data_IF_195397401471
#
_entry.id   IF_195397401471
#
_cell.length_a   1.000
_cell.length_b   1.000
_cell.length_c   1.000
_cell.angle_alpha   90.00
_cell.angle_beta   90.00
_cell.angle_gamma   90.00
#
_symmetry.space_group_name_H-M   'P 1'
#
loop_
_entity.id
_entity.type
_entity.pdbx_description
1 polymer ?
#
# COMPACT_ATOMS: atom_id res chain seq x y z
N UNK A 1 -1.85 -7.46 22.08
CA UNK A 1 -0.71 -8.07 23.24
C UNK A 1 -0.13 -8.96 21.79
N UNK A 2 1.05 -8.06 21.44
CA UNK A 2 2.32 -8.44 20.45
C UNK A 2 2.17 -10.16 21.08
N UNK A 3 2.47 -10.90 20.22
CA UNK A 3 3.17 -12.66 20.26
C UNK A 3 4.56 -12.19 19.36
N UNK A 4 5.44 -11.68 19.97
CA UNK A 4 7.06 -11.64 18.98
C UNK A 4 7.42 -13.90 18.61
N UNK A 5 6.76 -14.18 17.99
CA UNK A 5 6.94 -15.94 17.79
C UNK A 5 7.32 -15.52 15.88
N UNK A 6 8.16 -15.67 15.82
CA UNK A 6 8.53 -15.21 14.38
C UNK A 6 8.45 -13.71 14.00
N UNK A 7 9.37 -13.19 12.55
CA UNK A 7 9.90 -12.08 12.03
C UNK A 7 7.91 -11.24 11.91
N UNK A 8 6.95 -12.12 11.90
CA UNK A 8 6.05 -11.33 11.05
C UNK A 8 4.98 -10.61 11.81
N UNK A 9 4.61 -9.46 11.68
CA UNK A 9 3.40 -8.41 12.43
C UNK A 9 2.39 -8.98 12.52
N UNK A 10 1.31 -9.31 13.21
CA UNK A 10 -0.17 -9.21 12.94
C UNK A 10 -0.94 -8.38 13.80
N UNK A 11 -1.47 -7.50 13.60
CA UNK A 11 -2.47 -6.44 14.58
C UNK A 11 -3.54 -6.34 13.62
N UNK A 12 -4.43 -6.21 14.98
CA UNK A 12 -6.12 -5.95 15.14
C UNK A 12 -5.98 -4.96 16.34
N UNK A 13 -6.00 -3.88 15.77
CA UNK A 13 -6.47 -2.64 17.04
C UNK A 13 -8.15 -2.15 16.56
N UNK A 14 -8.48 -1.55 17.90
CA UNK A 14 -9.99 -1.13 17.52
C UNK A 14 -10.32 0.32 17.58
N UNK A 15 -8.97 0.63 18.14
CA UNK A 15 -8.99 2.39 18.62
C UNK A 15 -7.56 3.26 18.59
N UNK A 16 -6.55 3.21 17.45
CA UNK A 16 -5.65 3.95 17.49
C UNK A 16 -4.81 4.29 16.04
N UNK A 17 -4.56 5.06 15.60
CA UNK A 17 -3.55 5.13 14.88
C UNK A 17 -2.16 3.92 15.02
N UNK A 18 -1.93 3.33 13.52
CA UNK A 18 -0.87 2.50 13.82
C UNK A 18 0.40 2.62 13.34
N UNK A 19 1.29 2.93 13.62
CA UNK A 19 2.52 3.06 13.35
C UNK A 19 3.59 1.85 13.51
N UNK A 20 4.05 1.25 12.87
CA UNK A 20 5.13 -0.16 12.51
C UNK A 20 6.73 0.51 11.81
N UNK A 21 7.60 0.74 12.87
CA UNK A 21 8.95 1.42 12.40
C UNK A 21 10.19 0.00 12.65
N UNK A 22 10.01 -1.33 12.08
CA UNK A 22 10.70 -2.11 12.52
C UNK A 22 11.68 -2.63 11.39
N UNK A 23 13.12 -2.79 11.64
CA UNK A 23 13.58 -3.48 10.34
C UNK A 23 13.94 -5.08 10.11
N UNK A 24 13.22 -5.35 11.44
CA UNK A 24 13.75 -6.99 11.52
C UNK A 24 12.48 -7.50 11.86
N UNK A 25 10.93 -6.83 10.64
CA UNK A 25 9.77 -7.78 10.54
C UNK A 25 9.85 -7.62 9.45
N UNK A 26 9.69 -9.25 8.55
CA UNK A 26 9.54 -9.94 7.50
C UNK A 26 7.91 -9.05 7.19
N UNK A 27 6.79 -10.45 7.22
CA UNK A 27 5.53 -9.60 6.87
C UNK A 27 4.85 -8.83 8.20
N UNK A 28 3.57 -8.64 7.09
CA UNK A 28 2.96 -7.41 7.99
C UNK A 28 1.67 -8.02 7.26
N UNK A 29 0.63 -7.74 8.47
CA UNK A 29 -0.93 -8.42 8.15
C UNK A 29 -1.17 -7.70 8.99
N UNK A 30 -2.04 -6.52 8.41
CA UNK A 30 -3.14 -5.71 9.36
C UNK A 30 -4.63 -6.24 9.00
N UNK A 31 -5.68 -6.01 10.17
CA UNK A 31 -7.04 -6.25 10.06
C UNK A 31 -7.34 -5.27 10.96
N UNK A 32 -8.43 -4.25 10.33
CA UNK A 32 -9.00 -3.00 10.72
C UNK A 32 -10.19 -2.94 10.75
N UNK A 33 -11.28 -2.30 11.36
CA UNK A 33 -12.93 -2.04 11.17
C UNK A 33 -13.02 -0.30 11.49
N UNK A 34 -12.68 0.39 12.27
CA UNK A 34 -12.69 1.87 12.23
C UNK A 34 -11.47 2.59 12.02
N UNK A 35 -11.49 4.05 12.15
CA UNK A 35 -10.79 5.13 11.98
C UNK A 35 -9.44 5.45 12.00
N UNK A 36 -8.50 5.05 11.33
CA UNK A 36 -7.29 4.75 11.63
C UNK A 36 -5.81 5.11 10.90
N UNK A 37 -5.38 6.25 10.74
CA UNK A 37 -4.41 6.93 9.42
C UNK A 37 -2.90 5.36 10.27
N UNK A 38 -2.75 5.03 9.04
CA UNK A 38 -1.60 4.02 8.81
C UNK A 38 -0.03 4.44 8.59
N UNK A 39 1.06 4.15 9.12
CA UNK A 39 2.28 4.63 8.80
C UNK A 39 3.50 2.95 8.84
N UNK A 40 3.52 2.67 7.93
CA UNK A 40 4.30 1.36 7.81
C UNK A 40 5.66 1.97 6.99
N UNK A 41 6.83 1.52 7.78
CA UNK A 41 8.06 2.52 7.01
C UNK A 41 9.37 1.18 7.58
N UNK A 42 10.32 1.12 7.31
CA UNK A 42 11.36 0.63 7.57
C UNK A 42 11.06 -1.08 7.67
N UNK A 43 10.64 -1.44 6.54
CA UNK A 43 10.55 -2.95 6.43
C UNK A 43 11.53 -3.54 5.51
N UNK A 44 12.54 -4.70 5.97
CA UNK A 44 13.35 -5.24 5.30
C UNK A 44 12.81 -6.65 4.62
N UNK A 45 12.82 -6.60 3.65
CA UNK A 45 12.23 -8.12 2.99
C UNK A 45 10.89 -8.63 3.63
N UNK A 46 9.92 -8.33 3.06
CA UNK A 46 8.80 -9.05 3.36
C UNK A 46 7.19 -8.55 2.63
N UNK A 47 6.04 -9.07 3.15
CA UNK A 47 4.76 -9.34 1.93
C UNK A 47 4.00 -7.95 3.45
N UNK A 48 3.24 -7.12 2.61
CA UNK A 48 2.60 -6.20 3.49
C UNK A 48 1.21 -6.58 2.63
N UNK A 49 0.34 -6.65 4.11
CA UNK A 49 -1.05 -7.02 3.32
C UNK A 49 -2.26 -6.26 5.05
N UNK A 50 -2.77 -5.43 3.99
CA UNK A 50 -3.17 -4.54 4.77
C UNK A 50 -5.05 -4.20 4.48
N UNK A 51 -6.00 -4.71 5.40
CA UNK A 51 -7.72 -4.62 4.78
C UNK A 51 -7.96 -3.92 6.12
N UNK A 52 -8.50 -2.17 5.74
CA UNK A 52 -8.95 -1.44 6.22
C UNK A 52 -10.79 -1.95 6.31
N UNK A 53 -11.74 -1.36 6.97
CA UNK A 53 -13.16 -1.39 7.04
C UNK A 53 -14.14 -0.53 6.18
N UNK A 54 -15.22 -0.06 7.14
CA UNK A 54 -15.78 0.64 6.45
C UNK A 54 -15.73 1.99 6.99
N UNK A 55 -15.03 2.78 7.08
CA UNK A 55 -14.63 4.29 7.73
C UNK A 55 -13.30 4.64 7.31
N UNK A 56 -13.13 5.69 7.31
CA UNK A 56 -12.45 6.86 6.72
C UNK A 56 -10.89 6.46 7.26
N UNK A 57 -9.53 6.56 6.85
CA UNK A 57 -7.92 6.70 7.17
C UNK A 57 -7.32 7.02 5.39
N UNK A 58 -5.87 7.53 6.13
CA UNK A 58 -4.85 7.12 4.78
C UNK A 58 -4.02 6.15 5.57
N UNK A 59 -3.24 5.40 4.09
CA UNK A 59 -2.65 4.79 4.41
C UNK A 59 -1.16 5.16 3.42
N UNK A 60 0.22 4.78 4.53
CA UNK A 60 1.25 4.99 4.11
C UNK A 60 2.06 3.96 3.99
N UNK A 61 2.63 3.56 3.14
CA UNK A 61 3.40 2.71 3.09
C UNK A 61 5.14 2.97 2.48
N UNK A 62 6.17 2.32 3.53
CA UNK A 62 7.47 2.81 2.86
C UNK A 62 8.21 1.42 2.68
N UNK A 63 8.63 0.92 1.95
CA UNK A 63 9.38 -0.60 1.85
C UNK A 63 11.33 -0.03 1.71
N UNK A 64 11.85 -0.11 2.34
CA UNK A 64 13.20 -0.33 2.06
C UNK A 64 14.17 -1.82 0.86
N UNK A 65 13.27 -2.64 0.94
CA UNK A 65 14.26 -4.23 0.36
C UNK A 65 12.55 -5.02 -0.35
N UNK A 66 13.05 -5.92 -1.27
CA UNK A 66 11.97 -7.21 -1.82
C UNK A 66 10.45 -6.81 -0.81
N UNK A 67 9.55 -7.06 -1.67
CA UNK A 67 8.06 -7.57 -0.73
C UNK A 67 7.22 -7.05 -1.35
N UNK A 68 5.95 -7.56 -1.39
CA UNK A 68 4.71 -7.20 -2.17
C UNK A 68 3.81 -6.70 -1.26
N UNK A 69 2.70 -5.52 -1.33
CA UNK A 69 2.08 -5.00 -0.95
C UNK A 69 0.69 -4.81 -1.51
N UNK A 70 0.08 -5.85 -0.52
CA UNK A 70 -1.73 -5.81 -0.83
C UNK A 70 -2.75 -4.47 -0.09
N UNK A 71 -3.13 -3.59 -0.20
CA UNK A 71 -3.76 -3.09 -0.23
C UNK A 71 -5.10 -2.90 -0.43
N UNK A 72 -6.66 -3.64 0.52
CA UNK A 72 -7.91 -3.42 0.30
C UNK A 72 -8.32 -2.12 1.47
N UNK A 73 -9.00 -1.04 0.84
CA UNK A 73 -9.49 0.00 1.16
C UNK A 73 -11.07 -0.15 0.97
N UNK A 74 -11.92 0.59 2.04
CA UNK A 74 -13.42 0.54 1.73
C UNK A 74 -14.09 1.77 1.94
N UNK A 75 -13.73 2.99 2.27
CA UNK A 75 -14.23 4.12 2.56
C UNK A 75 -13.29 5.41 2.23
N UNK A 76 -13.21 6.68 2.16
CA UNK A 76 -12.40 7.68 1.95
C UNK A 76 -11.23 7.85 2.82
N UNK A 77 -9.77 7.97 1.88
CA UNK A 77 -8.67 7.74 2.46
C UNK A 77 -7.38 7.92 0.91
N UNK A 78 -6.30 8.81 1.44
CA UNK A 78 -5.74 8.56 0.68
C UNK A 78 -4.61 7.66 0.40
N UNK A 79 -4.48 6.56 -0.43
CA UNK A 79 -2.92 5.41 -0.20
C UNK A 79 -2.13 6.05 -1.35
N UNK A 80 -0.84 5.80 -0.14
CA UNK A 80 0.76 6.47 -0.74
C UNK A 80 1.40 5.26 -0.47
N UNK A 81 2.04 4.61 -1.40
CA UNK A 81 3.27 3.52 -1.37
C UNK A 81 4.01 4.16 -2.04
N UNK A 82 5.51 3.89 -1.15
CA UNK A 82 7.05 4.09 -1.94
C UNK A 82 7.80 2.63 -1.73
N UNK A 83 8.10 2.23 -3.10
CA UNK A 83 9.01 1.07 -2.69
C UNK A 83 10.03 1.04 -3.79
N UNK A 84 11.66 0.84 -2.84
CA UNK A 84 12.52 1.18 -3.17
C UNK A 84 13.36 0.11 -4.30
N UNK A 85 12.78 -1.17 -4.42
CA UNK A 85 13.42 -2.11 -4.97
C UNK A 85 11.72 -3.10 -5.47
N UNK A 86 12.07 -4.59 -5.49
CA UNK A 86 11.12 -5.49 -6.15
C UNK A 86 9.98 -5.64 -5.11
N UNK A 87 8.59 -5.42 -5.61
CA UNK A 87 7.69 -5.80 -5.79
C UNK A 87 6.78 -5.83 -6.16
N UNK A 88 5.48 -6.61 -6.49
CA UNK A 88 4.22 -6.05 -6.84
C UNK A 88 3.22 -5.66 -5.97
N UNK A 89 2.69 -4.53 -6.32
CA UNK A 89 1.83 -3.54 -5.73
C UNK A 89 0.32 -4.05 -6.01
N UNK A 90 -0.72 -4.41 -5.60
CA UNK A 90 -2.09 -4.30 -4.97
C UNK A 90 -2.83 -3.54 -4.65
N UNK A 91 -3.46 -2.81 -5.11
CA UNK A 91 -4.64 -1.88 -4.69
C UNK A 91 -5.81 -1.94 -4.88
N UNK A 92 -6.58 -2.36 -3.88
CA UNK A 92 -8.45 -2.84 -4.36
C UNK A 92 -9.18 -1.00 -3.15
N UNK A 93 -9.09 -0.14 -4.19
CA UNK A 93 -10.26 0.73 -3.14
C UNK A 93 -11.43 0.97 -3.90
N UNK A 94 -12.53 1.47 -2.85
CA UNK A 94 -14.00 0.80 -2.85
C UNK A 94 -14.62 2.72 -3.00
N UNK A 95 -13.88 3.75 -2.98
CA UNK A 95 -14.89 5.15 -2.48
C UNK A 95 -13.88 6.12 -2.87
N UNK A 96 -13.71 7.72 -2.27
CA UNK A 96 -13.19 8.69 -2.32
C UNK A 96 -11.76 8.53 -2.23
N UNK A 97 -10.29 8.67 -2.98
CA UNK A 97 -9.31 9.01 -2.33
C UNK A 97 -8.36 8.93 -3.27
N UNK A 98 -7.07 9.32 -2.67
CA UNK A 98 -5.99 9.68 -4.21
C UNK A 98 -5.00 8.51 -3.70
N UNK A 99 -4.48 8.16 -5.45
CA UNK A 99 -3.96 6.81 -5.56
C UNK A 99 -2.36 7.42 -5.61
N UNK A 100 -1.36 7.40 -5.04
CA UNK A 100 -0.03 7.49 -5.45
C UNK A 100 1.30 6.45 -4.93
N UNK A 101 1.67 5.67 -5.96
CA UNK A 101 2.34 4.97 -6.05
C UNK A 101 3.59 5.78 -6.65
N UNK A 102 5.39 5.29 -6.03
CA UNK A 102 6.62 5.69 -6.71
C UNK A 102 7.16 4.16 -6.54
N UNK A 103 7.47 3.27 -7.62
CA UNK A 103 7.91 2.24 -7.33
C UNK A 103 9.35 2.49 -8.12
N UNK A 104 10.96 2.08 -7.53
CA UNK A 104 12.25 2.42 -7.84
C UNK A 104 12.55 1.22 -9.09
N UNK A 105 12.20 -0.11 -9.18
CA UNK A 105 12.70 -0.53 -9.60
C UNK A 105 11.92 -1.58 -10.53
N UNK A 106 11.63 -3.28 -10.35
CA UNK A 106 10.87 -4.30 -10.90
C UNK A 106 9.60 -4.37 -9.74
N UNK A 107 8.19 -3.93 -10.67
CA UNK A 107 7.12 -5.07 -10.33
C UNK A 107 5.57 -4.20 -10.91
N UNK A 108 4.78 -5.34 -10.83
CA UNK A 108 3.64 -5.23 -11.76
C UNK A 108 2.79 -4.28 -10.51
N UNK A 109 2.14 -3.57 -11.12
CA UNK A 109 0.95 -2.57 -10.61
C UNK A 109 -0.23 -2.69 -10.82
N UNK A 110 -1.24 -3.28 -9.98
CA UNK A 110 -2.80 -3.33 -10.30
C UNK A 110 -3.57 -2.77 -9.10
N UNK A 111 -4.34 -1.79 -9.69
CA UNK A 111 -5.22 -0.62 -9.11
C UNK A 111 -6.79 -1.11 -9.52
N UNK A 112 -7.49 -1.20 -8.27
CA UNK A 112 -8.92 -1.03 -9.02
C UNK A 112 -9.43 -0.32 -7.71
N UNK A 113 -10.13 0.83 -8.86
CA UNK A 113 -10.63 1.79 -7.99
C UNK A 113 -11.96 1.88 -8.55
N UNK A 114 -13.09 2.93 -7.22
CA UNK A 114 -14.64 2.80 -7.99
C UNK A 114 -15.40 4.27 -8.00
N UNK A 115 -14.46 5.18 -7.16
CA UNK A 115 -15.46 6.47 -7.11
C UNK A 115 -13.90 7.69 -7.24
N UNK A 116 -14.01 8.65 -6.82
CA UNK A 116 -13.62 9.69 -7.42
C UNK A 116 -12.04 10.07 -6.46
N UNK A 117 -11.21 10.57 -7.19
CA UNK A 117 -9.62 10.85 -7.08
C UNK A 117 -8.37 10.94 -7.93
N UNK A 118 -7.55 11.37 -7.74
CA UNK A 118 -6.12 11.45 -8.38
C UNK A 118 -5.21 9.83 -8.65
N UNK A 119 -5.25 9.45 -9.84
CA UNK A 119 -4.11 7.45 -9.13
C UNK A 119 -2.72 8.51 -10.56
N UNK A 120 -1.60 8.48 -9.24
CA UNK A 120 -0.67 8.71 -9.41
C UNK A 120 0.65 7.57 -9.42
N UNK A 121 1.05 7.23 -11.00
CA UNK A 121 2.17 6.38 -10.57
C UNK A 121 3.28 7.01 -11.41
N UNK A 122 4.34 7.06 -10.63
CA UNK A 122 5.63 7.20 -11.03
C UNK A 122 6.24 5.38 -10.97
N UNK A 123 7.01 4.64 -12.52
CA UNK A 123 7.53 3.75 -12.09
C UNK A 123 8.46 3.68 -12.95
N UNK A 124 9.68 3.26 -12.22
CA UNK A 124 11.01 3.81 -12.80
C UNK A 124 11.59 2.55 -13.90
N UNK A 125 11.37 1.39 -13.55
CA UNK A 125 11.70 0.11 -14.15
C UNK A 125 10.61 -0.87 -14.64
N UNK A 126 10.87 -1.89 -15.11
CA UNK A 126 9.90 -3.19 -15.61
C UNK A 126 8.92 -3.32 -14.99
N UNK A 127 7.40 -3.62 -15.55
CA UNK A 127 6.23 -3.79 -14.94
C UNK A 127 4.85 -3.95 -15.77
N UNK A 128 4.12 -4.40 -15.57
CA UNK A 128 2.81 -3.76 -16.45
C UNK A 128 1.65 -3.38 -15.28
N UNK A 129 1.50 -1.78 -15.96
CA UNK A 129 0.77 -1.60 -14.76
C UNK A 129 -0.71 -1.49 -15.73
N UNK A 130 -1.69 -2.03 -14.83
CA UNK A 130 -3.31 -2.24 -14.71
C UNK A 130 -3.89 -1.33 -13.87
N UNK A 131 -4.79 -0.44 -14.63
CA UNK A 131 -6.02 0.32 -13.48
C UNK A 131 -7.00 -0.11 -14.58
N UNK A 132 -7.94 -0.52 -13.38
CA UNK A 132 -9.21 -0.52 -13.73
C UNK A 132 -9.98 0.53 -12.84
N UNK A 133 -10.63 2.04 -13.01
CA UNK A 133 -11.00 3.07 -12.58
C UNK A 133 -12.23 3.35 -13.34
N UNK A 134 -13.33 3.75 -12.82
CA UNK A 134 -14.63 4.17 -13.43
C UNK A 134 -14.77 5.88 -13.42
N UNK A 135 -13.98 6.44 -12.91
CA UNK A 135 -14.23 8.22 -12.41
C UNK A 135 -12.86 8.74 -12.91
N UNK A 136 -11.40 8.22 -12.21
CA UNK A 136 -10.29 9.00 -11.81
C UNK A 136 -9.60 9.66 -13.24
N UNK A 137 -8.70 10.86 -12.63
CA UNK A 137 -7.73 11.10 -13.58
C UNK A 137 -6.14 10.10 -13.76
N UNK A 138 -6.56 9.41 -14.35
CA UNK A 138 -4.76 8.94 -13.64
C UNK A 138 -3.70 9.61 -15.03
N UNK A 139 -2.50 9.21 -14.02
CA UNK A 139 -1.45 9.59 -15.09
C UNK A 139 -0.55 8.90 -14.21
N UNK A 140 0.42 8.27 -15.25
CA UNK A 140 1.12 6.93 -15.32
C UNK A 140 2.71 8.11 -15.68
N UNK A 141 3.82 8.02 -14.85
CA UNK A 141 4.86 8.13 -15.29
C UNK A 141 5.94 7.22 -15.12
N UNK A 142 6.26 6.88 -16.31
CA UNK A 142 7.14 5.50 -16.65
C UNK A 142 8.89 6.05 -17.13
N UNK A 143 9.90 5.92 -16.75
CA UNK A 143 11.10 5.76 -16.92
C UNK A 143 11.83 4.75 -17.88
N UNK A 144 11.04 3.86 -18.68
CA UNK A 144 11.59 2.86 -19.24
C UNK A 144 13.20 3.34 -20.23
N UNK A 145 14.27 2.70 -19.27
CA UNK A 145 15.91 2.66 -19.50
C UNK A 145 15.98 1.90 -20.72
N UNK A 146 16.15 2.82 -21.90
CA UNK A 146 16.44 2.56 -23.53
C UNK A 146 17.57 1.21 -23.91
#
# INVERSE_FOLDING_TARGET
MLDEEDGDTSISDEKNDIIISDEEVEDIIMSEEEDEDMIISDVEDGDIIITSGEEDGDIIISDEEDGDNITSDGEDGDIIISDEEDGDIIISDEEDGDIIISNEEDGDIIISDEEDGDIIISNEEDGDIIISDEENEVNIMSNEEE
#
